data_IF_241309128892
#
_entry.id   IF_241309128892
#
_cell.length_a   1.000
_cell.length_b   1.000
_cell.length_c   1.000
_cell.angle_alpha   90.00
_cell.angle_beta   90.00
_cell.angle_gamma   90.00
#
_symmetry.space_group_name_H-M   'P 1'
#
loop_
_entity.id
_entity.type
_entity.pdbx_description
1 polymer ?
#
# COMPACT_ATOMS: atom_id res chain seq x y z
N UNK A 1 -20.37 8.41 -6.82
CA UNK A 1 -19.49 8.48 -7.71
C UNK A 1 -19.96 7.73 -8.68
N UNK A 2 -20.09 7.90 -10.18
CA UNK A 2 -20.49 7.30 -10.70
C UNK A 2 -20.16 6.01 -11.63
N UNK A 3 -20.37 4.97 -12.24
CA UNK A 3 -19.82 3.87 -12.45
C UNK A 3 -18.34 4.12 -13.57
N UNK A 4 -18.53 5.09 -14.48
CA UNK A 4 -17.45 5.09 -15.20
C UNK A 4 -15.57 5.95 -13.76
N UNK A 5 -16.30 6.70 -13.66
CA UNK A 5 -15.44 7.09 -11.83
C UNK A 5 -15.15 5.84 -10.95
N UNK A 6 -15.27 5.01 -10.84
CA UNK A 6 -15.58 4.05 -10.06
C UNK A 6 -14.78 2.83 -11.19
N UNK A 7 -14.73 2.45 -12.10
CA UNK A 7 -13.18 1.71 -13.35
C UNK A 7 -12.21 2.63 -12.99
N UNK A 8 -12.34 3.86 -13.45
CA UNK A 8 -11.36 4.74 -13.49
C UNK A 8 -10.17 4.52 -12.05
N UNK A 9 -11.12 4.57 -11.28
CA UNK A 9 -10.17 4.48 -9.72
C UNK A 9 -9.15 3.39 -9.38
N UNK A 10 -10.59 1.99 -10.10
CA UNK A 10 -10.26 0.92 -9.66
C UNK A 10 -8.73 0.48 -10.55
N UNK A 11 -8.69 0.89 -11.88
CA UNK A 11 -7.70 0.91 -12.61
C UNK A 11 -6.23 1.31 -12.68
N UNK A 12 -6.55 2.65 -11.70
CA UNK A 12 -5.88 3.69 -11.26
C UNK A 12 -5.04 2.96 -10.24
N UNK A 13 -6.00 2.47 -9.25
CA UNK A 13 -5.17 1.93 -7.79
C UNK A 13 -4.80 0.38 -8.50
N UNK A 14 -4.88 -0.49 -9.24
CA UNK A 14 -4.12 -1.23 -9.85
C UNK A 14 -2.31 -0.99 -9.80
N UNK A 15 -2.47 -0.04 -11.16
CA UNK A 15 -1.28 0.98 -11.56
C UNK A 15 -0.37 1.43 -10.43
N UNK A 16 -1.42 2.10 -9.46
CA UNK A 16 -0.55 3.15 -7.91
C UNK A 16 -0.07 1.53 -7.17
N UNK A 17 -0.04 0.51 -6.72
CA UNK A 17 -0.07 -0.54 -6.45
C UNK A 17 1.13 -0.81 -7.05
N UNK A 18 1.10 -1.74 -8.24
CA UNK A 18 2.06 -2.50 -9.09
C UNK A 18 3.32 -0.95 -8.88
N UNK A 19 3.17 0.09 -8.99
CA UNK A 19 4.37 0.72 -8.88
C UNK A 19 5.13 0.75 -7.46
N UNK A 20 4.16 0.77 -6.45
CA UNK A 20 4.54 0.48 -5.17
C UNK A 20 5.34 -0.53 -4.88
N UNK A 21 4.67 -1.69 -5.27
CA UNK A 21 5.57 -3.00 -5.66
C UNK A 21 6.83 -2.91 -6.30
N UNK A 22 7.38 -2.22 -7.05
CA UNK A 22 8.52 -2.13 -8.41
C UNK A 22 9.36 -0.87 -7.01
N UNK A 23 9.04 -0.22 -6.11
CA UNK A 23 9.57 0.64 -5.67
C UNK A 23 10.12 -0.65 -4.25
N UNK A 24 9.15 -1.02 -3.74
CA UNK A 24 9.23 -2.07 -2.49
C UNK A 24 10.38 -3.46 -2.73
N UNK A 25 11.13 -3.49 -4.23
CA UNK A 25 11.90 -4.32 -4.67
C UNK A 25 12.88 -3.74 -5.33
N UNK A 26 12.77 -2.26 -5.82
CA UNK A 26 13.93 -1.64 -6.44
C UNK A 26 14.98 -1.22 -5.41
N UNK A 27 13.96 -0.39 -3.84
CA UNK A 27 14.66 0.52 -2.65
C UNK A 27 16.17 -0.65 -2.32
N UNK A 28 15.74 -1.84 -2.18
CA UNK A 28 16.98 -2.69 -1.80
C UNK A 28 18.47 -2.17 -3.02
N UNK A 29 18.68 -1.94 -3.94
CA UNK A 29 19.61 -0.78 -4.44
C UNK A 29 20.25 -0.14 -4.03
N UNK A 30 19.47 0.73 -2.97
CA UNK A 30 19.75 1.69 -1.88
C UNK A 30 20.24 1.43 -0.42
N UNK A 31 20.46 -0.11 -0.39
CA UNK A 31 20.71 -0.35 0.90
C UNK A 31 19.48 -0.43 1.98
N UNK A 32 18.26 -0.09 1.29
CA UNK A 32 17.06 -0.45 1.98
C UNK A 32 16.55 -1.92 2.44
N UNK A 33 16.05 -2.56 3.49
CA UNK A 33 15.38 -3.71 3.10
C UNK A 33 14.01 -3.66 2.13
N UNK A 34 14.06 -4.70 1.14
CA UNK A 34 12.96 -5.53 0.36
C UNK A 34 11.58 -6.07 0.96
N UNK A 35 10.32 -5.30 0.76
CA UNK A 35 9.55 -5.02 1.51
C UNK A 35 8.53 -6.33 0.50
N UNK A 36 8.59 -7.35 0.35
CA UNK A 36 7.58 -8.03 -0.26
C UNK A 36 6.22 -8.44 0.43
N UNK A 37 5.35 -7.87 0.57
CA UNK A 37 3.83 -7.49 1.25
C UNK A 37 2.88 -8.78 0.32
N UNK A 38 3.31 -9.14 -0.72
CA UNK A 38 2.21 -9.88 -1.19
C UNK A 38 2.80 -11.49 -0.65
N UNK A 39 4.05 -11.74 -0.89
CA UNK A 39 5.13 -12.77 0.08
C UNK A 39 3.99 -12.85 1.39
N UNK A 40 4.64 -11.89 2.05
CA UNK A 40 3.84 -11.44 4.02
C UNK A 40 3.05 -12.08 4.16
N UNK A 41 1.90 -11.77 3.19
CA UNK A 41 0.10 -11.89 3.27
C UNK A 41 0.25 -13.38 2.94
N UNK A 42 0.79 -14.31 1.79
CA UNK A 42 0.65 -15.72 1.56
C UNK A 42 1.02 -16.13 3.41
N UNK A 43 2.59 -16.12 3.36
CA UNK A 43 3.01 -16.62 4.52
C UNK A 43 1.92 -16.49 5.79
N UNK A 44 1.52 -14.67 5.95
CA UNK A 44 0.11 -14.79 7.06
C UNK A 44 -1.19 -15.85 7.03
N UNK A 45 -1.51 -16.06 5.83
CA UNK A 45 -2.14 -17.09 5.50
C UNK A 45 -2.22 -18.23 5.42
N UNK A 46 -0.92 -19.15 5.29
CA UNK A 46 -0.56 -19.78 5.53
C UNK A 46 -0.40 -20.59 6.84
N UNK A 47 -0.27 -19.28 7.17
CA UNK A 47 0.47 -20.01 9.38
C UNK A 47 -1.09 -20.55 9.92
N UNK A 48 -2.61 -19.67 9.05
CA UNK A 48 -3.63 -20.12 9.73
C UNK A 48 -4.18 -21.54 8.82
N UNK A 49 -3.82 -21.45 7.52
CA UNK A 49 -4.32 -22.51 7.04
C UNK A 49 -3.12 -23.65 6.48
N UNK A 50 -2.89 -24.40 7.48
CA UNK A 50 -1.65 -25.27 7.34
C UNK A 50 -1.85 -26.59 6.02
N UNK A 51 -3.24 -26.99 6.32
CA UNK A 51 -4.12 -28.22 5.84
C UNK A 51 -4.22 -27.73 3.94
N UNK A 52 -4.55 -26.61 3.83
CA UNK A 52 -4.82 -26.48 2.55
C UNK A 52 -3.59 -25.05 1.70
N UNK A 53 -2.47 -24.82 1.65
CA UNK A 53 -1.71 -23.37 1.58
C UNK A 53 -1.88 -22.72 0.68
N UNK A 54 -2.24 -21.23 0.68
CA UNK A 54 -2.33 -20.64 -0.72
C UNK A 54 -0.96 -20.49 -0.86
N UNK A 55 -1.48 -20.50 -2.42
CA UNK A 55 -0.12 -19.84 -3.67
C UNK A 55 -0.09 -18.49 -3.16
N UNK A 56 1.18 -17.94 -4.16
CA UNK A 56 1.68 -16.75 -3.96
C UNK A 56 0.50 -15.71 -4.84
N UNK A 57 -0.35 -16.17 -6.02
CA UNK A 57 -1.47 -15.46 -6.25
C UNK A 57 -2.25 -14.63 -5.16
N UNK A 58 -2.68 -15.61 -4.57
CA UNK A 58 -3.73 -15.12 -3.11
C UNK A 58 -3.06 -14.09 -2.61
N UNK A 59 -1.92 -13.76 -1.88
CA UNK A 59 -1.34 -13.10 -1.25
C UNK A 59 -1.56 -11.45 -2.24
N UNK A 60 -0.20 -11.82 -3.63
CA UNK A 60 -0.59 -10.75 -4.72
C UNK A 60 -1.88 -9.75 -4.95
N UNK A 61 -2.94 -10.79 -4.83
CA UNK A 61 -4.61 -10.70 -5.35
C UNK A 61 -4.90 -9.41 -3.89
N UNK A 62 -4.89 -10.63 -2.53
CA UNK A 62 -5.30 -8.97 -1.95
C UNK A 62 -4.66 -8.19 -1.44
N UNK A 63 -3.12 -8.20 -1.67
CA UNK A 63 -2.47 -6.74 -1.75
C UNK A 63 -2.95 -5.99 -3.14
N UNK A 64 -3.00 -6.45 -3.91
CA UNK A 64 -3.93 -5.75 -5.40
C UNK A 64 -5.10 -4.78 -5.00
N UNK A 65 -6.14 -5.91 -4.54
CA UNK A 65 -7.24 -5.12 -4.03
C UNK A 65 -6.93 -4.39 -3.09
N UNK A 66 -6.27 -4.56 -1.73
CA UNK A 66 -6.46 -3.39 -0.61
C UNK A 66 -5.43 -2.26 -1.66
N UNK A 67 -4.32 -1.94 -2.28
CA UNK A 67 -4.12 -1.04 -2.97
C UNK A 67 -5.73 0.02 -3.89
N UNK A 68 -6.34 -0.94 -4.69
CA UNK A 68 -7.70 -0.55 -5.16
C UNK A 68 -7.89 0.00 -3.87
N UNK A 69 -8.94 -0.73 -2.70
CA UNK A 69 -9.53 0.26 -2.22
C UNK A 69 -8.91 1.20 -1.23
N UNK A 70 -7.89 1.27 -1.19
CA UNK A 70 -7.41 2.54 -1.11
C UNK A 70 -7.62 3.31 -1.59
N UNK A 71 -7.33 4.03 -2.86
CA UNK A 71 -7.95 4.48 -4.19
C UNK A 71 -9.27 4.93 -4.08
N UNK A 72 -9.97 4.01 -3.92
CA UNK A 72 -11.37 4.08 -3.86
C UNK A 72 -11.96 4.61 -2.28
N UNK A 73 -11.16 4.53 -1.48
CA UNK A 73 -11.31 5.49 0.00
C UNK A 73 -10.66 6.85 -0.43
N UNK A 74 -9.80 7.16 -1.35
CA UNK A 74 -9.13 8.27 -1.64
C UNK A 74 -10.56 9.17 -2.50
N UNK A 75 -11.21 9.00 -3.40
CA UNK A 75 -11.84 9.48 -4.09
C UNK A 75 -13.29 9.58 -3.66
N UNK A 76 -13.66 8.67 -2.91
CA UNK A 76 -15.08 8.94 -1.93
C UNK A 76 -14.75 9.42 -0.57
N UNK A 77 -13.86 9.35 -0.06
CA UNK A 77 -14.14 10.55 1.36
C UNK A 77 -12.98 11.67 1.13
N UNK A 78 -11.49 11.30 1.35
CA UNK A 78 -10.21 12.35 1.52
C UNK A 78 -10.11 13.41 0.34
N UNK A 79 -10.45 12.76 -1.45
CA UNK A 79 -9.89 14.00 -1.79
C UNK A 79 -9.85 15.43 -2.52
N UNK A 80 -11.45 15.67 -1.52
CA UNK A 80 -12.28 16.92 -1.25
C UNK A 80 -11.47 17.94 0.05
N UNK A 81 -11.55 17.03 1.06
CA UNK A 81 -10.48 17.30 2.31
C UNK A 81 -9.07 17.35 2.36
N UNK A 82 -8.31 16.87 2.08
CA UNK A 82 -6.90 16.81 1.92
C UNK A 82 -6.57 18.05 0.92
N UNK A 83 -6.06 19.25 1.32
CA UNK A 83 -5.41 20.57 0.98
C UNK A 83 -4.42 20.18 0.43
N UNK A 84 -4.28 21.02 -1.01
CA UNK A 84 -3.15 21.40 -1.85
C UNK A 84 -3.04 20.85 -3.19
N UNK A 85 -2.42 20.84 -4.15
CA UNK A 85 -2.17 20.71 -4.95
C UNK A 85 -2.07 18.84 -5.34
N UNK A 86 -2.13 18.28 -6.76
CA UNK A 86 -2.23 16.92 -6.76
C UNK A 86 -0.55 16.56 -6.36
N UNK A 87 0.18 16.85 -6.41
CA UNK A 87 1.52 16.79 -5.85
C UNK A 87 1.77 16.55 -4.43
N UNK A 88 1.42 17.78 -3.58
CA UNK A 88 1.40 17.46 -2.42
C UNK A 88 0.20 16.86 -1.48
N UNK A 89 -0.94 16.33 -2.67
CA UNK A 89 -1.63 15.30 -2.54
C UNK A 89 -1.56 14.14 -2.44
N UNK A 90 -1.03 13.71 -3.36
CA UNK A 90 0.12 12.71 -3.51
C UNK A 90 0.96 12.52 -2.22
N UNK A 91 1.57 13.19 -2.00
CA UNK A 91 2.67 13.02 -0.71
C UNK A 91 2.16 12.72 0.69
N UNK A 92 0.73 13.49 0.70
CA UNK A 92 0.20 13.72 2.29
C UNK A 92 -0.56 12.38 2.36
N UNK A 93 -1.10 11.82 1.19
CA UNK A 93 -1.83 10.25 1.04
C UNK A 93 -0.97 9.22 1.40
N UNK A 94 0.45 9.55 0.81
CA UNK A 94 1.63 8.57 1.05
C UNK A 94 2.10 8.72 2.84
N UNK A 95 2.01 9.60 2.96
CA UNK A 95 2.65 9.43 3.84
C UNK A 95 1.65 8.85 5.33
N UNK A 96 0.18 9.17 5.02
CA UNK A 96 -0.89 8.78 5.44
C UNK A 96 -1.04 7.07 5.58
N UNK A 97 -0.98 6.65 4.58
CA UNK A 97 -1.28 5.16 4.41
C UNK A 97 0.01 4.36 5.17
N UNK A 98 1.30 5.16 4.74
CA UNK A 98 2.47 4.67 5.72
C UNK A 98 2.13 4.71 7.16
N UNK A 99 1.53 5.66 7.71
CA UNK A 99 1.11 5.64 9.07
C UNK A 99 0.31 4.81 9.30
N UNK A 100 -1.08 4.35 8.59
CA UNK A 100 -1.52 3.24 8.76
C UNK A 100 -1.21 2.03 8.36
N UNK A 101 -0.42 1.62 7.50
CA UNK A 101 0.37 0.69 7.73
C UNK A 101 1.41 0.19 8.66
N UNK A 102 2.59 1.35 9.10
CA UNK A 102 3.51 1.00 9.92
C UNK A 102 2.37 1.14 11.69
N UNK A 103 1.28 2.06 11.69
CA UNK A 103 0.64 2.11 12.98
C UNK A 103 -0.68 1.05 13.54
N UNK A 104 -1.22 0.30 12.01
CA UNK A 104 -2.19 -0.78 12.39
C UNK A 104 -2.14 -1.69 11.48
N UNK A 105 -2.11 -1.64 10.43
CA UNK A 105 -2.10 -3.61 9.61
C UNK A 105 -0.28 -3.76 9.87
N UNK A 106 0.37 -3.14 9.64
CA UNK A 106 1.88 -4.44 10.28
C UNK A 106 2.08 -4.78 11.10
N UNK A 107 1.81 -4.26 12.44
CA UNK A 107 0.90 -5.33 13.44
C UNK A 107 0.63 -6.59 13.92
N UNK A 108 -1.03 -6.23 13.01
CA UNK A 108 -1.78 -7.40 12.71
C UNK A 108 -1.80 -8.11 11.85
N UNK A 109 -1.14 -7.81 10.80
CA UNK A 109 -0.70 -8.97 9.65
C UNK A 109 0.66 -10.10 10.31
N UNK A 110 1.39 -9.15 11.12
CA UNK A 110 2.77 -10.00 11.69
C UNK A 110 2.19 -11.05 12.50
N UNK A 111 1.19 -10.62 13.29
CA UNK A 111 0.79 -11.43 14.73
C UNK A 111 -0.19 -12.59 14.37
N UNK A 112 -0.80 -12.06 12.66
CA UNK A 112 -1.28 -13.21 11.90
C UNK A 112 -0.29 -14.51 11.36
N UNK A 113 0.74 -13.72 10.85
CA UNK A 113 1.73 -14.92 10.64
C UNK A 113 2.70 -15.55 11.24
N UNK A 114 2.47 -15.32 12.87
CA UNK A 114 3.21 -16.09 13.93
C UNK A 114 4.30 -15.18 14.47
N UNK A 115 4.52 -13.52 14.05
CA UNK A 115 5.63 -12.88 14.30
C UNK A 115 4.78 -11.49 15.25
N UNK A 116 5.86 -10.75 15.42
CA UNK A 116 4.90 -9.37 16.42
C UNK A 116 6.61 -8.60 15.26
N UNK A 117 5.94 -7.49 14.35
CA UNK A 117 6.78 -6.29 13.99
C UNK A 117 6.87 -5.26 15.25
N UNK A 118 5.40 -5.42 15.82
CA UNK A 118 5.32 -4.40 16.77
C UNK A 118 5.09 -2.92 15.91
N UNK A 119 4.79 -2.17 16.62
CA UNK A 119 3.79 -0.65 16.19
C UNK A 119 5.55 0.26 15.63
N UNK A 120 4.89 0.27 14.46
CA UNK A 120 5.79 1.14 13.14
C UNK A 120 7.29 0.33 13.27
N UNK A 121 6.94 -1.29 13.55
CA UNK A 121 8.14 -2.03 12.94
C UNK A 121 9.28 -2.39 13.99
N UNK A 122 8.91 -1.48 15.45
CA UNK A 122 9.76 -1.50 17.05
C UNK A 122 10.33 -2.85 16.95
N UNK A 123 9.51 -3.82 17.10
CA UNK A 123 10.46 -5.37 16.84
C UNK A 123 11.15 -5.64 16.03
N UNK A 124 11.38 -5.31 14.90
CA UNK A 124 12.38 -5.60 13.87
C UNK A 124 13.37 -5.34 14.33
N UNK A 125 14.98 -5.88 13.41
CA UNK A 125 15.79 -5.91 14.03
C UNK A 125 16.80 -4.51 12.90
N UNK A 126 15.82 -3.85 12.58
CA UNK A 126 16.49 -2.61 11.90
C UNK A 126 14.98 -1.74 11.61
N UNK A 127 15.03 -0.74 12.86
CA UNK A 127 13.02 -0.54 12.99
C UNK A 127 12.93 0.75 11.70
N UNK A 128 14.22 1.48 11.80
CA UNK A 128 14.30 2.51 11.36
C UNK A 128 14.57 2.39 9.68
N UNK A 129 15.29 1.71 8.85
CA UNK A 129 15.50 1.26 7.43
C UNK A 129 14.15 0.31 7.32
N UNK A 130 13.31 -0.15 8.46
CA UNK A 130 11.84 -0.57 7.64
C UNK A 130 11.07 0.45 7.42
N UNK A 131 10.86 1.03 8.33
CA UNK A 131 9.81 2.36 8.31
C UNK A 131 9.94 3.46 7.40
N UNK A 132 11.31 3.67 6.43
CA UNK A 132 11.93 4.49 6.03
C UNK A 132 11.62 3.64 4.26
N UNK A 133 11.75 2.72 4.41
CA UNK A 133 11.46 1.69 3.24
C UNK A 133 9.99 1.57 2.92
N UNK A 134 9.08 1.28 3.57
CA UNK A 134 7.56 1.33 3.66
C UNK A 134 7.01 2.71 3.80
N UNK A 135 8.12 3.80 3.93
CA UNK A 135 7.72 5.22 3.20
C UNK A 135 7.64 5.34 2.41
N UNK A 136 8.72 5.18 1.47
CA UNK A 136 9.01 5.31 0.32
C UNK A 136 8.51 4.67 -0.73
N UNK A 137 7.85 3.37 -0.64
CA UNK A 137 6.97 2.39 -1.45
C UNK A 137 5.73 3.08 -1.47
N UNK A 138 4.99 3.57 -0.19
CA UNK A 138 4.02 4.19 0.10
C UNK A 138 3.42 5.97 -0.50
N UNK A 139 4.82 6.88 -0.61
CA UNK A 139 4.72 7.61 -1.47
C UNK A 139 5.02 7.55 -2.55
N UNK A 140 5.47 6.35 -3.64
CA UNK A 140 5.07 6.07 -4.67
C UNK A 140 4.08 5.58 -5.15
N UNK A 141 3.05 4.76 -4.12
CA UNK A 141 1.45 4.92 -4.38
C UNK A 141 0.79 5.78 -4.43
N UNK A 142 0.97 7.13 -3.06
CA UNK A 142 0.68 8.32 -3.30
C UNK A 142 0.57 9.24 -4.68
N UNK A 143 1.63 9.09 -5.19
CA UNK A 143 2.09 10.05 -6.06
C UNK A 143 1.81 9.43 -7.80
N UNK A 144 2.28 8.01 -7.45
CA UNK A 144 1.43 7.92 -8.66
C UNK A 144 -0.21 7.76 -9.17
N UNK A 145 -0.89 7.71 -7.85
CA UNK A 145 -2.73 7.65 -8.00
C UNK A 145 -2.58 8.74 -8.44
N UNK A 146 -2.39 10.20 -7.37
CA UNK A 146 -2.45 11.64 -7.95
C UNK A 146 -2.43 11.65 -9.48
N UNK A 147 -1.53 10.72 -10.31
CA UNK A 147 -1.16 10.80 -11.50
C UNK A 147 -1.94 10.26 -12.43
N UNK A 148 -2.32 8.69 -11.90
CA UNK A 148 -3.39 8.04 -12.84
C UNK A 148 -5.01 8.93 -12.49
N UNK A 149 -4.72 9.43 -11.22
CA UNK A 149 -6.51 10.14 -11.36
C UNK A 149 -6.35 11.30 -12.06
N UNK A 150 -5.30 12.13 -12.42
CA UNK A 150 -5.23 13.45 -13.23
C UNK A 150 -5.30 12.83 -14.94
N UNK A 151 -4.93 11.65 -15.21
CA UNK A 151 -4.75 11.28 -16.48
C UNK A 151 -6.27 10.57 -16.87
N UNK A 152 -6.93 9.74 -15.94
CA UNK A 152 -8.23 9.07 -16.00
C UNK A 152 -8.91 10.48 -16.29
N UNK A 153 -8.92 11.80 -15.82
CA UNK A 153 -10.07 12.64 -15.74
C UNK A 153 -10.57 12.73 -14.12
N UNK A 154 -9.94 11.90 -13.19
CA UNK A 154 -10.77 11.81 -11.69
C UNK A 154 -10.26 12.87 -11.11
N UNK A 155 -11.20 13.40 -10.61
CA UNK A 155 -10.69 14.82 -10.21
C UNK A 155 -11.53 15.42 -9.33
N UNK A 156 -11.26 16.70 -8.17
CA UNK A 156 -12.54 17.56 -7.60
C UNK A 156 -13.19 18.35 -8.41
N UNK A 157 -14.79 17.47 -8.27
CA UNK A 157 -15.37 18.53 -9.08
C UNK A 157 -15.75 20.30 -8.65
#
# INVERSE_FOLDING_TARGET
>A
MSASTFWRTVISGCIATFVMTMIAFLQGGLGLPVIDVGHILTQSFNHIHTGEPYSLIWGNLAYNITGVLLALIWVAFLQERIPGNRFIQGVLYGVLVSVVAGGVISPFVSMAAGDSFGFFYTNTWIPGKVLLAGLTMHLGYGLTLMLCMKVAGVGKK
#
